data_IF_251853157577
#
_entry.id   IF_251853157577
#
_cell.length_a   1.000
_cell.length_b   1.000
_cell.length_c   1.000
_cell.angle_alpha   90.00
_cell.angle_beta   90.00
_cell.angle_gamma   90.00
#
_symmetry.space_group_name_H-M   'P 1'
#
loop_
_entity.id
_entity.type
_entity.pdbx_description
1 polymer ?
#
# COMPACT_ATOMS: atom_id res chain seq x y z
N UNK A 1 -35.72 3.21 30.80
CA UNK A 1 -34.90 2.11 29.88
C UNK A 1 -33.57 3.35 29.68
N UNK A 2 -32.44 2.79 29.72
CA UNK A 2 -31.11 3.15 29.52
C UNK A 2 -31.20 3.05 27.96
N UNK A 3 -30.42 3.83 27.29
CA UNK A 3 -29.90 3.99 25.91
C UNK A 3 -28.60 4.53 25.85
N UNK A 4 -28.04 3.77 25.05
CA UNK A 4 -26.98 4.43 24.46
C UNK A 4 -26.36 5.01 23.13
N UNK A 5 -25.45 5.53 22.48
CA UNK A 5 -25.08 5.87 21.17
C UNK A 5 -23.93 4.89 20.65
N UNK A 6 -24.04 4.66 19.75
CA UNK A 6 -22.46 4.06 19.14
C UNK A 6 -21.34 4.88 19.33
N UNK A 7 -21.60 5.99 19.11
CA UNK A 7 -20.34 6.57 19.50
C UNK A 7 -19.67 6.63 21.18
N UNK A 8 -20.56 6.32 21.63
CA UNK A 8 -20.51 6.14 23.48
C UNK A 8 -20.07 4.69 23.58
N UNK A 9 -20.71 4.14 22.94
CA UNK A 9 -20.46 2.47 23.38
C UNK A 9 -19.03 2.40 22.96
N UNK A 10 -18.26 2.71 21.94
CA UNK A 10 -17.09 2.36 21.40
C UNK A 10 -16.10 2.60 22.34
N UNK A 11 -16.33 3.78 23.35
CA UNK A 11 -15.84 5.13 24.40
C UNK A 11 -15.47 3.81 25.68
N UNK A 12 -16.76 2.62 25.72
CA UNK A 12 -16.55 1.74 26.89
C UNK A 12 -15.40 0.68 26.59
N UNK A 13 -14.85 0.43 27.91
CA UNK A 13 -13.50 -0.62 27.60
C UNK A 13 -14.34 -1.66 27.50
N UNK A 14 -13.28 -2.07 26.20
CA UNK A 14 -13.28 -3.48 25.83
C UNK A 14 -13.99 -4.68 26.71
N UNK A 15 -14.82 -5.38 26.45
CA UNK A 15 -15.20 -6.69 27.30
C UNK A 15 -15.97 -6.27 28.89
N UNK A 16 -16.06 -4.62 28.59
CA UNK A 16 -16.83 -4.21 30.00
C UNK A 16 -18.45 -4.50 29.93
N UNK A 17 -18.65 -4.79 28.90
CA UNK A 17 -20.70 -5.07 28.40
C UNK A 17 -20.33 -6.10 27.58
N UNK A 18 -21.39 -6.04 27.68
CA UNK A 18 -21.99 -7.58 26.70
C UNK A 18 -23.23 -6.93 25.93
N UNK A 19 -22.67 -6.97 24.32
CA UNK A 19 -23.88 -6.59 23.56
C UNK A 19 -24.91 -7.90 22.29
N UNK A 20 -25.58 -7.33 22.70
CA UNK A 20 -26.67 -8.60 22.29
C UNK A 20 -27.30 -8.00 20.83
N UNK A 21 -26.92 -8.79 19.58
CA UNK A 21 -27.81 -8.50 18.34
C UNK A 21 -28.58 -9.46 18.09
N UNK A 22 -29.95 -8.99 18.27
CA UNK A 22 -31.45 -9.60 17.94
C UNK A 22 -31.27 -9.64 16.81
N UNK A 23 -30.76 -9.09 15.84
CA UNK A 23 -31.18 -9.37 13.91
C UNK A 23 -30.79 -10.73 13.45
N UNK A 24 -31.64 -11.46 12.56
CA UNK A 24 -31.67 -12.58 12.54
C UNK A 24 -30.21 -13.50 11.76
N UNK A 25 -30.06 -14.57 12.30
CA UNK A 25 -28.64 -15.16 12.20
C UNK A 25 -28.07 -14.95 10.97
N UNK A 26 -28.82 -14.95 9.66
CA UNK A 26 -27.86 -14.73 8.24
C UNK A 26 -27.58 -13.50 8.59
N UNK A 27 -28.36 -12.49 9.03
CA UNK A 27 -28.07 -10.63 8.75
C UNK A 27 -26.57 -10.66 9.77
N UNK A 28 -26.76 -11.08 10.85
CA UNK A 28 -25.55 -11.12 11.51
C UNK A 28 -24.06 -11.77 11.20
N UNK A 29 -24.76 -12.86 10.50
CA UNK A 29 -23.27 -13.28 9.50
C UNK A 29 -22.54 -12.73 8.95
N UNK A 30 -23.43 -11.54 7.73
CA UNK A 30 -23.18 -10.43 7.09
C UNK A 30 -22.27 -9.55 7.98
N UNK A 31 -22.17 -8.82 8.93
CA UNK A 31 -21.68 -8.18 9.89
C UNK A 31 -22.48 -7.69 10.84
N UNK A 32 -21.81 -7.52 11.85
CA UNK A 32 -22.30 -7.01 13.59
C UNK A 32 -21.16 -6.22 13.80
N UNK A 33 -21.68 -5.41 15.11
CA UNK A 33 -20.78 -4.71 16.49
C UNK A 33 -19.90 -5.79 16.88
N UNK A 34 -18.53 -5.42 16.60
CA UNK A 34 -17.46 -6.13 17.37
C UNK A 34 -17.85 -6.80 18.63
N UNK A 35 -17.64 -8.13 18.90
CA UNK A 35 -17.68 -8.82 19.72
C UNK A 35 -19.41 -8.85 20.27
N UNK A 36 -20.43 -8.38 19.53
CA UNK A 36 -21.32 -8.92 19.79
C UNK A 36 -21.84 -10.27 19.83
N UNK A 37 -23.03 -10.90 20.54
CA UNK A 37 -23.52 -12.16 20.74
C UNK A 37 -25.01 -12.17 19.75
N UNK A 38 -24.94 -13.44 19.05
CA UNK A 38 -26.48 -13.18 18.01
C UNK A 38 -27.08 -14.07 19.23
N UNK A 39 -28.49 -13.24 19.54
CA UNK A 39 -29.64 -13.85 20.45
C UNK A 39 -30.99 -13.38 19.10
N UNK A 40 -30.89 -14.19 18.44
CA UNK A 40 -32.49 -13.49 17.04
C UNK A 40 -33.64 -13.40 17.63
N UNK A 41 -34.63 -11.88 17.35
CA UNK A 41 -35.88 -11.77 18.05
C UNK A 41 -36.49 -13.03 18.09
N UNK A 42 -36.71 -14.26 17.19
CA UNK A 42 -37.45 -15.38 17.24
C UNK A 42 -37.20 -16.24 18.44
N UNK A 43 -35.98 -16.27 18.49
CA UNK A 43 -35.57 -17.08 20.09
C UNK A 43 -35.56 -16.73 20.99
N UNK A 44 -35.34 -15.23 21.31
CA UNK A 44 -35.17 -14.34 21.99
C UNK A 44 -35.77 -15.20 23.52
N UNK A 45 -36.64 -15.20 23.53
CA UNK A 45 -37.47 -15.83 24.72
C UNK A 45 -37.13 -16.73 25.23
N UNK A 46 -36.53 -17.67 24.53
CA UNK A 46 -36.27 -19.41 24.70
C UNK A 46 -34.58 -19.23 25.60
N UNK A 47 -33.89 -18.26 24.61
CA UNK A 47 -32.67 -17.90 24.94
C UNK A 47 -31.98 -16.92 26.02
N UNK A 48 -32.84 -16.24 26.12
CA UNK A 48 -32.19 -14.89 26.94
C UNK A 48 -31.38 -15.04 28.44
N UNK A 49 -31.50 -16.54 28.82
CA UNK A 49 -30.81 -17.21 29.79
C UNK A 49 -29.13 -17.42 29.68
N UNK A 50 -28.64 -17.27 28.04
CA UNK A 50 -27.69 -17.51 27.69
C UNK A 50 -27.11 -16.93 27.37
N UNK A 51 -27.68 -14.96 27.91
CA UNK A 51 -26.88 -13.83 27.91
C UNK A 51 -26.01 -13.23 29.40
N UNK A 52 -24.11 -13.13 29.71
CA UNK A 52 -24.19 -13.20 30.85
C UNK A 52 -24.80 -12.33 32.01
N UNK A 53 -24.63 -12.45 32.96
CA UNK A 53 -25.67 -10.99 33.94
C UNK A 53 -24.88 -10.48 34.74
N UNK A 54 -23.56 -10.75 35.01
CA UNK A 54 -22.19 -10.23 35.53
C UNK A 54 -21.76 -8.57 34.60
N UNK A 55 -22.72 -8.13 33.35
CA UNK A 55 -22.38 -7.18 32.90
C UNK A 55 -23.20 -6.33 32.59
N UNK A 56 -23.73 -5.10 32.45
CA UNK A 56 -24.56 -4.63 31.32
C UNK A 56 -24.35 -4.87 30.43
N UNK A 57 -25.67 -5.18 29.92
CA UNK A 57 -26.22 -6.09 28.14
C UNK A 57 -27.04 -4.95 27.62
N UNK A 58 -26.16 -4.45 26.36
CA UNK A 58 -26.67 -3.22 25.33
C UNK A 58 -27.38 -4.16 24.23
N UNK A 59 -28.58 -4.09 24.21
CA UNK A 59 -29.28 -4.92 22.90
C UNK A 59 -29.43 -3.61 21.48
N UNK A 60 -29.03 -4.51 20.48
CA UNK A 60 -28.55 -4.01 19.39
C UNK A 60 -29.70 -4.51 18.13
N UNK A 61 -30.73 -3.93 17.20
CA UNK A 61 -31.43 -4.28 16.32
C UNK A 61 -30.90 -3.62 15.07
N UNK A 62 -31.93 -3.46 13.78
CA UNK A 62 -31.62 -3.12 12.65
C UNK A 62 -31.87 -1.68 12.86
N UNK A 63 -32.99 -0.80 13.95
CA UNK A 63 -32.64 0.45 13.99
C UNK A 63 -32.77 1.47 15.68
N UNK A 64 -32.50 0.42 16.26
CA UNK A 64 -32.93 0.43 17.64
C UNK A 64 -34.57 1.21 18.30
N UNK A 65 -35.37 0.36 17.27
CA UNK A 65 -36.91 0.24 18.08
C UNK A 65 -37.09 -0.90 17.99
N UNK A 66 -37.07 -1.86 17.63
CA UNK A 66 -37.37 -3.41 18.38
C UNK A 66 -36.65 -3.57 19.15
N UNK A 67 -35.51 -3.87 19.55
CA UNK A 67 -34.58 -3.89 20.80
C UNK A 67 -35.20 -2.84 21.93
N UNK A 68 -36.09 -2.81 22.30
CA UNK A 68 -37.30 -2.02 23.13
C UNK A 68 -37.68 -3.05 24.18
N UNK A 69 -38.36 -3.79 22.94
CA UNK A 69 -39.42 -4.88 24.07
C UNK A 69 -38.05 -5.61 24.64
N UNK A 70 -37.14 -6.18 23.77
CA UNK A 70 -36.21 -7.10 24.45
C UNK A 70 -35.55 -6.69 25.71
N UNK A 71 -35.08 -4.98 25.94
CA UNK A 71 -34.45 -4.66 27.14
C UNK A 71 -35.64 -4.53 28.21
N UNK A 72 -37.01 -4.91 27.70
CA UNK A 72 -37.56 -4.99 29.00
C UNK A 72 -37.96 -5.99 29.67
N UNK A 73 -37.68 -7.13 28.46
CA UNK A 73 -37.71 -8.35 28.69
C UNK A 73 -36.96 -9.17 29.64
N UNK A 74 -35.07 -8.39 29.57
CA UNK A 74 -34.17 -8.72 30.06
C UNK A 74 -34.25 -7.55 31.87
N UNK A 75 -34.76 -6.73 31.39
CA UNK A 75 -34.69 -5.80 33.23
C UNK A 75 -35.44 -6.43 33.97
N UNK A 76 -37.30 -6.85 33.35
CA UNK A 76 -37.90 -7.88 33.92
C UNK A 76 -37.15 -8.88 35.04
N UNK A 77 -36.09 -9.61 34.30
CA UNK A 77 -35.62 -10.56 34.59
C UNK A 77 -34.19 -10.66 35.66
N UNK A 78 -34.26 -9.27 35.70
CA UNK A 78 -33.17 -8.56 36.72
C UNK A 78 -31.88 -8.31 36.07
N UNK A 79 -31.81 -8.25 34.81
CA UNK A 79 -30.72 -7.59 33.98
C UNK A 79 -30.51 -6.32 34.15
N UNK A 80 -29.29 -5.49 34.13
CA UNK A 80 -28.77 -4.14 33.76
C UNK A 80 -28.95 -3.82 32.24
N UNK A 81 -30.06 -3.73 31.53
CA UNK A 81 -29.78 -4.04 30.45
C UNK A 81 -30.15 -2.34 29.63
N UNK A 82 -29.79 -2.00 28.85
CA UNK A 82 -30.31 -0.78 28.02
C UNK A 82 -30.37 -0.94 26.32
N UNK A 83 -30.98 0.02 25.35
CA UNK A 83 -30.98 0.34 23.80
C UNK A 83 -29.61 0.89 23.03
N UNK A 84 -29.08 0.18 22.04
CA UNK A 84 -28.47 0.75 21.26
C UNK A 84 -29.32 1.99 20.35
N UNK A 85 -28.88 2.96 20.58
CA UNK A 85 -30.05 4.08 19.63
C UNK A 85 -29.55 3.96 18.41
N UNK A 86 -30.77 4.08 17.23
CA UNK A 86 -30.29 3.75 16.08
C UNK A 86 -29.76 2.42 14.97
N UNK A 87 -29.42 1.67 16.34
CA UNK A 87 -29.22 -0.03 15.87
C UNK A 87 -27.90 0.07 15.18
N UNK A 88 -27.83 -1.12 14.41
CA UNK A 88 -27.09 -1.16 13.46
C UNK A 88 -26.62 -0.46 12.20
N UNK A 89 -27.99 -0.20 11.76
CA UNK A 89 -28.10 1.19 10.81
C UNK A 89 -27.22 2.31 11.60
N UNK A 90 -26.83 3.27 12.77
CA UNK A 90 -26.37 3.89 13.30
C UNK A 90 -24.50 3.50 13.21
N UNK A 91 -24.44 2.23 13.35
CA UNK A 91 -23.00 1.71 13.21
C UNK A 91 -22.70 2.01 11.80
N UNK A 92 -23.71 1.15 10.72
CA UNK A 92 -23.03 1.26 9.66
C UNK A 92 -22.43 2.72 9.44
N UNK A 93 -23.80 3.40 9.52
CA UNK A 93 -23.65 4.85 9.30
C UNK A 93 -22.26 5.66 9.44
N UNK A 94 -21.90 5.46 10.69
CA UNK A 94 -20.65 6.21 11.32
C UNK A 94 -19.68 5.61 11.09
N UNK A 95 -19.09 3.93 10.50
CA UNK A 95 -18.44 3.40 9.55
C UNK A 95 -17.99 4.26 8.39
N UNK A 96 -19.08 4.18 7.51
CA UNK A 96 -19.30 5.01 6.59
C UNK A 96 -18.38 5.98 6.42
N UNK A 97 -19.10 7.17 7.41
CA UNK A 97 -18.56 8.46 7.78
C UNK A 97 -17.64 8.47 7.64
N UNK A 98 -16.41 7.75 8.72
CA UNK A 98 -15.41 7.57 9.15
C UNK A 98 -14.64 7.22 7.92
N UNK A 99 -14.98 6.01 6.92
CA UNK A 99 -14.43 5.90 5.79
C UNK A 99 -14.17 6.89 5.23
N UNK A 100 -15.02 7.40 4.68
CA UNK A 100 -15.23 8.63 3.60
C UNK A 100 -14.57 10.02 4.14
N UNK A 101 -14.27 10.89 5.61
CA UNK A 101 -13.69 11.22 6.10
C UNK A 101 -11.43 10.46 5.42
N UNK A 102 -11.57 9.52 5.93
CA UNK A 102 -10.35 9.40 6.27
C UNK A 102 -10.09 9.04 4.40
N UNK A 103 -10.56 8.73 3.37
CA UNK A 103 -10.45 8.64 1.99
C UNK A 103 -10.35 10.10 1.48
N UNK A 104 -11.34 10.54 2.22
CA UNK A 104 -10.62 13.00 1.74
C UNK A 104 -9.24 12.76 1.98
N UNK A 105 -9.24 12.83 2.94
CA UNK A 105 -7.73 12.75 4.06
C UNK A 105 -6.74 12.51 2.97
N UNK A 106 -6.43 11.57 2.69
CA UNK A 106 -6.01 10.68 2.13
C UNK A 106 -5.71 11.18 0.60
N UNK A 107 -6.75 11.88 0.21
CA UNK A 107 -6.48 12.27 -1.16
C UNK A 107 -6.25 13.55 -1.22
N UNK A 108 -6.44 14.21 -0.21
CA UNK A 108 -5.61 15.90 -0.03
C UNK A 108 -4.48 15.31 0.08
N UNK A 109 -3.82 14.23 0.92
CA UNK A 109 -2.14 14.45 1.16
C UNK A 109 -2.20 13.89 -0.13
N UNK A 110 -2.28 13.13 -0.91
CA UNK A 110 -2.13 12.35 -2.30
C UNK A 110 -1.69 14.43 -3.22
N UNK A 111 -2.87 15.14 -3.52
CA UNK A 111 -2.24 16.44 -3.80
C UNK A 111 -1.49 16.95 -3.36
N UNK A 112 -1.22 17.19 -1.96
CA UNK A 112 0.04 17.73 -1.78
C UNK A 112 1.24 17.57 -2.08
N UNK A 113 1.22 15.95 -2.16
CA UNK A 113 2.56 15.22 -2.52
C UNK A 113 2.73 15.85 -4.24
N UNK A 114 1.48 15.19 -4.82
CA UNK A 114 1.69 16.12 -6.70
C UNK A 114 2.17 17.59 -6.49
N UNK A 115 1.30 18.29 -5.88
CA UNK A 115 1.86 19.63 -5.81
C UNK A 115 3.46 19.53 -5.67
N UNK A 116 3.73 19.49 -4.39
CA UNK A 116 5.26 19.93 -4.07
C UNK A 116 6.44 19.08 -5.29
N UNK A 117 6.33 18.06 -5.86
CA UNK A 117 7.03 17.65 -6.75
C UNK A 117 7.16 19.41 -7.94
N UNK A 118 5.96 19.42 -7.91
CA UNK A 118 5.83 20.77 -9.48
C UNK A 118 6.31 22.29 -8.67
N UNK A 119 6.34 22.47 -7.22
CA UNK A 119 6.18 23.54 -6.82
C UNK A 119 7.34 23.58 -6.00
N UNK A 120 7.70 23.11 -4.41
CA UNK A 120 8.60 22.74 -3.92
C UNK A 120 9.90 22.58 -4.29
N UNK A 121 10.10 20.87 -4.96
CA UNK A 121 11.14 20.35 -5.65
C UNK A 121 11.14 20.76 -7.16
N UNK A 122 11.03 21.20 -7.60
CA UNK A 122 10.61 21.87 -9.24
C UNK A 122 12.32 21.86 -9.62
N UNK A 123 12.82 22.36 -8.70
CA UNK A 123 14.34 22.42 -9.19
C UNK A 123 15.36 21.37 -9.02
N UNK A 124 15.20 20.74 -7.86
CA UNK A 124 15.58 19.76 -7.43
C UNK A 124 15.28 18.46 -8.06
N UNK A 125 14.42 18.01 -7.81
CA UNK A 125 13.55 16.62 -8.36
C UNK A 125 12.87 16.70 -10.27
N UNK A 126 11.77 17.88 -10.32
CA UNK A 126 11.33 17.77 -11.28
C UNK A 126 11.88 18.34 -12.63
N UNK A 127 13.34 19.29 -12.92
CA UNK A 127 13.61 19.99 -13.53
C UNK A 127 14.75 18.59 -14.01
N UNK A 128 14.94 17.83 -13.51
CA UNK A 128 16.14 17.22 -12.96
C UNK A 128 15.88 15.66 -13.95
N UNK A 129 15.04 15.11 -13.28
CA UNK A 129 13.50 14.59 -14.25
C UNK A 129 13.69 14.47 -15.38
N UNK A 130 12.94 15.84 -16.06
CA UNK A 130 13.00 15.85 -17.32
C UNK A 130 13.56 16.03 -18.43
N UNK A 131 14.77 16.98 -17.96
CA UNK A 131 15.77 17.30 -18.44
C UNK A 131 16.71 15.69 -18.79
N UNK A 132 16.41 14.84 -17.77
CA UNK A 132 16.68 13.48 -18.09
C UNK A 132 16.08 12.76 -19.22
N UNK A 133 14.77 12.90 -19.22
CA UNK A 133 13.90 12.49 -20.37
C UNK A 133 13.86 12.70 -21.48
N UNK A 134 14.32 14.43 -21.80
CA UNK A 134 14.30 15.33 -23.09
C UNK A 134 16.08 14.74 -23.64
N UNK A 135 16.99 14.95 -22.78
CA UNK A 135 18.47 14.68 -22.98
C UNK A 135 18.71 13.70 -23.65
N UNK A 136 18.08 12.38 -23.11
CA UNK A 136 18.43 10.85 -23.56
C UNK A 136 17.43 10.70 -24.54
N UNK A 137 16.31 11.26 -24.69
CA UNK A 137 15.22 11.22 -25.36
C UNK A 137 14.63 9.19 -25.32
N UNK A 138 14.38 9.56 -24.06
CA UNK A 138 13.43 8.47 -23.15
C UNK A 138 12.59 7.83 -23.07
N UNK A 139 11.48 8.97 -23.73
CA UNK A 139 9.68 8.55 -23.58
C UNK A 139 9.46 9.21 -25.01
N UNK A 140 9.04 8.44 -25.79
CA UNK A 140 8.15 9.03 -26.96
C UNK A 140 6.89 8.80 -27.13
N UNK A 141 5.92 9.78 -27.98
CA UNK A 141 4.68 8.99 -28.69
C UNK A 141 4.60 7.72 -28.91
N UNK A 142 3.64 7.39 -27.92
CA UNK A 142 2.92 5.99 -28.59
C UNK A 142 3.95 4.79 -27.43
N UNK A 143 4.11 5.55 -26.57
CA UNK A 143 4.91 4.19 -25.74
C UNK A 143 4.43 3.88 -24.99
N UNK A 144 4.55 2.40 -24.62
CA UNK A 144 3.71 1.93 -23.57
C UNK A 144 4.80 1.51 -22.20
N UNK A 145 5.00 1.73 -20.91
CA UNK A 145 5.88 1.99 -20.10
C UNK A 145 5.85 0.76 -18.99
N UNK A 146 6.55 -0.20 -19.03
CA UNK A 146 6.40 -0.89 -17.58
C UNK A 146 7.35 0.22 -16.42
N UNK A 147 6.75 0.63 -15.50
CA UNK A 147 7.48 1.42 -14.15
C UNK A 147 7.02 0.28 -13.53
N UNK A 148 9.15 -0.09 -13.52
CA UNK A 148 9.03 -1.10 -12.35
C UNK A 148 9.23 -0.81 -10.94
N UNK A 149 8.29 -0.75 -10.07
CA UNK A 149 8.18 -0.74 -8.14
C UNK A 149 8.35 -1.56 -7.70
N UNK A 150 10.12 -1.55 -6.71
CA UNK A 150 10.37 -2.30 -5.77
C UNK A 150 10.00 -1.85 -4.29
N UNK A 151 9.27 -0.96 -4.10
CA UNK A 151 8.83 -0.55 -2.78
C UNK A 151 9.57 0.53 -2.07
N UNK A 152 10.94 0.73 -2.67
CA UNK A 152 11.81 1.56 -2.06
C UNK A 152 11.67 3.46 -2.56
N UNK A 153 12.03 4.34 -1.94
CA UNK A 153 11.46 5.44 -1.89
C UNK A 153 12.03 5.91 -3.74
N UNK A 154 12.75 5.57 -4.05
CA UNK A 154 13.15 5.98 -5.43
C UNK A 154 12.15 5.15 -6.57
N UNK A 155 11.69 4.03 -6.70
CA UNK A 155 10.65 3.19 -7.46
C UNK A 155 9.72 4.38 -6.74
N UNK A 156 9.60 4.71 -6.23
CA UNK A 156 7.43 5.28 -5.73
C UNK A 156 7.51 6.59 -6.15
N UNK A 157 8.50 7.64 -6.06
CA UNK A 157 9.17 8.90 -6.19
C UNK A 157 8.77 8.72 -7.89
N UNK A 158 10.13 7.87 -8.64
CA UNK A 158 9.69 7.59 -10.09
C UNK A 158 8.22 7.49 -10.64
N UNK A 159 7.67 6.07 -9.63
CA UNK A 159 5.98 6.21 -9.94
C UNK A 159 5.81 7.50 -10.44
N UNK A 160 5.57 8.41 -9.34
CA UNK A 160 4.77 9.56 -8.92
C UNK A 160 5.32 10.67 -10.02
N UNK A 161 6.40 10.63 -10.86
CA UNK A 161 6.81 11.67 -11.50
C UNK A 161 6.50 11.07 -12.78
N UNK A 162 6.55 10.20 -13.24
CA UNK A 162 5.89 9.47 -14.58
C UNK A 162 4.46 9.71 -14.51
N UNK A 163 3.56 10.00 -13.64
CA UNK A 163 2.18 9.98 -13.67
C UNK A 163 1.76 11.18 -13.74
N UNK A 164 2.92 12.50 -12.96
CA UNK A 164 2.55 13.82 -13.68
C UNK A 164 2.84 13.69 -14.93
N UNK A 165 4.02 13.45 -15.59
CA UNK A 165 4.90 13.60 -16.71
C UNK A 165 3.72 13.22 -18.04
N UNK A 166 3.01 12.07 -17.36
CA UNK A 166 1.77 11.46 -18.26
C UNK A 166 0.42 12.29 -18.57
N UNK A 167 0.28 13.14 -17.26
CA UNK A 167 -1.03 14.00 -17.29
C UNK A 167 -0.48 15.28 -17.78
N UNK A 168 0.49 15.94 -17.87
CA UNK A 168 0.95 17.17 -18.24
C UNK A 168 1.89 17.39 -19.14
N UNK A 169 2.19 16.25 -20.00
CA UNK A 169 3.33 15.58 -21.03
C UNK A 169 2.62 16.28 -22.12
N UNK A 170 3.47 16.41 -23.49
CA UNK A 170 3.22 17.20 -24.73
C UNK A 170 2.79 16.28 -25.39
N UNK A 171 2.77 14.62 -25.17
CA UNK A 171 2.39 13.59 -26.43
C UNK A 171 1.90 12.57 -25.47
N UNK A 172 1.14 11.37 -26.03
CA UNK A 172 0.46 10.17 -25.33
C UNK A 172 1.67 9.46 -25.03
N UNK A 173 1.54 8.47 -23.48
CA UNK A 173 1.97 7.34 -23.80
C UNK A 173 1.34 6.82 -22.51
N UNK A 174 1.54 5.60 -22.67
CA UNK A 174 0.73 3.88 -21.77
C UNK A 174 1.99 4.22 -19.92
N UNK A 175 1.40 3.91 -18.84
CA UNK A 175 2.03 3.74 -17.87
C UNK A 175 1.58 1.70 -17.58
N UNK A 176 2.62 1.23 -16.95
CA UNK A 176 1.98 0.14 -16.00
C UNK A 176 2.84 -0.22 -15.19
N UNK A 177 2.19 -0.17 -14.09
CA UNK A 177 3.27 -0.21 -12.87
C UNK A 177 3.46 -1.43 -11.87
N UNK A 178 4.23 -1.66 -12.28
CA UNK A 178 4.33 -3.09 -12.24
C UNK A 178 5.51 -3.79 -10.76
N UNK A 179 4.53 -4.60 -9.74
CA UNK A 179 5.19 -4.48 -8.81
C UNK A 179 5.40 -6.64 -9.29
N UNK A 180 6.86 -6.72 -8.73
CA UNK A 180 6.89 -8.59 -8.80
C UNK A 180 7.09 -8.58 -6.72
N UNK A 181 6.34 -9.40 -6.71
CA UNK A 181 6.28 -9.98 -5.15
C UNK A 181 7.04 -11.34 -4.84
N UNK A 182 8.14 -11.27 -4.44
CA UNK A 182 9.08 -12.38 -4.51
C UNK A 182 8.80 -13.24 -3.20
N UNK A 183 7.87 -12.70 -2.55
CA UNK A 183 7.43 -13.74 -1.25
C UNK A 183 8.16 -12.50 -0.41
N UNK A 184 7.01 -11.55 0.04
CA UNK A 184 7.25 -10.28 0.39
C UNK A 184 6.91 -10.54 2.01
N UNK A 185 7.24 -10.75 3.37
CA UNK A 185 6.91 -10.69 4.45
C UNK A 185 5.34 -9.52 4.71
N UNK A 186 4.71 -10.12 5.27
CA UNK A 186 3.08 -9.38 5.39
C UNK A 186 3.03 -7.59 5.96
N UNK A 187 4.32 -7.70 6.37
CA UNK A 187 4.67 -6.09 6.99
C UNK A 187 4.98 -5.47 5.74
N UNK A 188 6.34 -5.60 4.89
CA UNK A 188 6.75 -4.82 4.09
C UNK A 188 5.47 -5.23 2.86
N UNK A 189 5.10 -6.04 2.37
CA UNK A 189 3.73 -5.97 1.57
C UNK A 189 2.90 -5.31 1.78
N UNK A 190 2.45 -5.13 3.09
CA UNK A 190 1.26 -3.98 3.64
C UNK A 190 2.04 -2.22 3.60
N UNK A 191 3.32 -2.08 3.69
CA UNK A 191 4.22 -0.76 3.74
C UNK A 191 3.86 -0.63 1.98
N UNK A 192 4.06 -1.68 1.06
CA UNK A 192 4.05 -0.81 -0.38
C UNK A 192 2.60 -0.69 -0.74
N UNK A 193 1.67 -1.40 -0.27
CA UNK A 193 -0.20 -1.48 -0.59
C UNK A 193 -0.32 -0.01 -0.19
N UNK A 194 0.24 0.19 0.92
CA UNK A 194 -0.30 1.84 1.60
C UNK A 194 0.62 2.59 1.06
N UNK A 195 1.51 2.68 0.96
CA UNK A 195 2.21 4.10 -0.12
C UNK A 195 1.58 3.46 -1.51
N UNK A 196 1.26 2.75 -2.38
CA UNK A 196 0.91 2.75 -3.67
C UNK A 196 -0.82 3.19 -3.17
N UNK A 197 -1.35 3.37 -2.39
CA UNK A 197 -2.60 3.83 -2.01
C UNK A 197 -2.86 5.13 -1.47
N UNK A 198 -1.54 5.61 -0.85
CA UNK A 198 -1.16 6.79 -0.62
C UNK A 198 -1.34 7.73 -1.87
N UNK A 199 0.03 7.31 -2.47
CA UNK A 199 0.57 8.02 -3.98
C UNK A 199 -0.49 7.71 -4.62
N UNK A 200 -1.45 6.97 -4.84
CA UNK A 200 -2.61 7.06 -5.80
C UNK A 200 -1.84 6.40 -7.12
N UNK A 201 -0.80 5.12 -6.96
CA UNK A 201 -0.53 4.49 -8.04
C UNK A 201 -0.53 3.38 -8.44
N UNK A 202 -1.72 2.79 -9.21
CA UNK A 202 -2.85 1.50 -9.42
C UNK A 202 -1.07 0.78 -9.80
N UNK A 203 -1.39 -0.55 -8.56
CA UNK A 203 -0.37 -1.51 -9.14
C UNK A 203 -0.21 -2.75 -9.91
N UNK A 204 -0.41 -3.17 -11.00
CA UNK A 204 -0.37 -4.49 -11.85
C UNK A 204 0.80 -5.14 -10.63
N UNK A 205 0.11 -6.00 -10.29
CA UNK A 205 1.18 -7.55 -9.17
C UNK A 205 1.50 -8.61 -9.96
N UNK A 206 2.12 -9.28 -10.08
CA UNK A 206 2.56 -10.53 -10.27
C UNK A 206 3.81 -11.46 -9.21
N UNK A 207 3.23 -12.54 -8.92
CA UNK A 207 4.10 -13.45 -8.11
C UNK A 207 5.22 -14.22 -8.66
N UNK A 208 6.30 -14.76 -7.78
CA UNK A 208 7.55 -15.18 -8.65
C UNK A 208 7.87 -15.98 -6.80
N UNK A 209 8.63 -16.86 -7.24
CA UNK A 209 9.19 -17.85 -6.34
C UNK A 209 10.94 -18.04 -6.52
N UNK A 210 11.54 -16.47 -6.64
CA UNK A 210 12.85 -16.03 -6.80
C UNK A 210 13.43 -16.02 -5.55
N UNK A 211 12.54 -16.39 -4.34
CA UNK A 211 13.38 -16.10 -3.04
C UNK A 211 13.72 -17.74 -2.64
N UNK A 212 12.71 -18.13 -2.80
CA UNK A 212 13.06 -20.11 -2.60
C UNK A 212 13.73 -20.41 -3.42
N UNK A 213 13.90 -19.97 -4.83
CA UNK A 213 15.13 -20.65 -5.54
C UNK A 213 16.51 -19.72 -5.21
N UNK A 214 16.45 -19.03 -4.81
CA UNK A 214 17.93 -18.28 -4.19
C UNK A 214 18.15 -18.79 -3.19
N UNK A 215 17.08 -19.15 -1.89
CA UNK A 215 17.52 -19.65 -0.43
C UNK A 215 18.18 -20.99 -0.85
N UNK A 216 18.27 -21.94 -1.88
CA UNK A 216 18.88 -23.26 -1.99
C UNK A 216 20.45 -23.08 -3.08
N UNK A 217 20.58 -21.75 -2.95
CA UNK A 217 21.85 -21.22 -3.78
C UNK A 217 23.39 -20.86 -2.70
N UNK A 218 24.01 -21.70 -2.63
CA UNK A 218 25.18 -20.84 -1.96
C UNK A 218 26.21 -20.15 -2.68
N UNK A 219 26.19 -19.99 -3.88
CA UNK A 219 27.27 -19.20 -4.37
C UNK A 219 26.16 -18.00 -4.92
N UNK A 220 26.77 -16.67 -4.29
CA UNK A 220 26.38 -15.34 -5.20
C UNK A 220 24.88 -14.98 -5.29
N UNK A 221 24.32 -15.28 -4.00
CA UNK A 221 22.59 -15.54 -4.11
C UNK A 221 22.25 -13.56 -4.87
N UNK A 222 22.50 -13.30 -4.75
CA UNK A 222 22.20 -11.90 -4.45
C UNK A 222 22.09 -11.25 -5.92
N UNK A 223 23.19 -11.63 -7.02
CA UNK A 223 23.57 -11.82 -8.10
C UNK A 223 22.56 -12.43 -8.94
N UNK A 224 22.16 -13.65 -8.20
CA UNK A 224 21.03 -14.86 -9.21
C UNK A 224 19.98 -13.67 -8.95
N UNK A 225 19.85 -13.76 -7.92
CA UNK A 225 18.03 -12.81 -7.41
C UNK A 225 17.87 -11.83 -8.29
N UNK A 226 19.01 -10.60 -8.66
CA UNK A 226 18.85 -9.52 -9.48
C UNK A 226 18.68 -10.03 -10.99
N UNK A 227 19.61 -11.01 -11.34
CA UNK A 227 19.35 -11.25 -12.56
C UNK A 227 18.10 -12.47 -12.93
N UNK A 228 17.63 -12.72 -12.03
CA UNK A 228 16.36 -13.71 -12.48
C UNK A 228 15.15 -12.32 -12.24
N UNK A 229 15.77 -11.74 -11.00
CA UNK A 229 14.57 -10.55 -11.05
C UNK A 229 13.90 -9.42 -12.53
N UNK A 230 15.19 -9.41 -13.25
CA UNK A 230 15.18 -8.41 -14.29
C UNK A 230 14.63 -9.51 -15.64
N UNK A 231 14.75 -10.68 -15.58
CA UNK A 231 14.05 -11.40 -16.17
C UNK A 231 12.85 -11.33 -16.24
N UNK A 232 12.42 -12.14 -14.84
CA UNK A 232 10.89 -11.69 -15.11
C UNK A 232 10.35 -10.28 -14.91
N UNK A 233 11.17 -9.29 -14.78
CA UNK A 233 9.76 -7.95 -15.07
C UNK A 233 9.98 -7.73 -16.85
N UNK A 234 10.99 -7.78 -17.39
CA UNK A 234 10.91 -8.27 -18.98
C UNK A 234 10.20 -8.90 -19.43
N UNK A 235 9.91 -10.54 -19.19
CA UNK A 235 8.99 -11.33 -19.69
C UNK A 235 7.32 -10.57 -19.35
N UNK A 236 7.08 -10.00 -17.80
CA UNK A 236 5.94 -9.82 -17.77
C UNK A 236 5.63 -8.74 -18.43
N UNK A 237 6.45 -7.13 -18.60
CA UNK A 237 6.35 -6.25 -19.21
C UNK A 237 5.84 -6.39 -20.42
N UNK A 238 6.76 -7.45 -21.23
CA UNK A 238 6.10 -7.84 -22.49
C UNK A 238 5.03 -8.34 -22.96
N UNK A 239 4.37 -9.75 -22.12
CA UNK A 239 3.50 -9.59 -22.28
C UNK A 239 2.40 -8.80 -21.78
N UNK A 240 2.41 -7.47 -21.17
CA UNK A 240 1.86 -6.86 -20.76
C UNK A 240 1.49 -5.49 -21.74
N UNK A 241 1.99 -5.94 -23.21
CA UNK A 241 2.50 -5.28 -24.58
C UNK A 241 3.54 -3.60 -24.46
N UNK A 242 4.06 -3.83 -23.27
CA UNK A 242 5.05 -2.66 -23.20
C UNK A 242 6.03 -3.09 -23.55
N UNK A 243 6.77 -1.65 -24.43
CA UNK A 243 7.90 -1.59 -25.20
C UNK A 243 9.03 -0.89 -24.67
N UNK A 244 9.14 -0.30 -23.56
CA UNK A 244 9.97 0.23 -22.37
C UNK A 244 9.67 -0.56 -20.93
N UNK A 245 10.82 -0.54 -19.65
CA UNK A 245 10.82 -0.69 -18.72
C UNK A 245 11.59 0.32 -18.20
N UNK A 246 10.95 0.96 -17.02
CA UNK A 246 11.37 2.28 -16.34
C UNK A 246 12.07 1.58 -15.03
N UNK A 247 13.43 1.76 -14.68
CA UNK A 247 14.60 1.43 -13.40
C UNK A 247 14.28 2.49 -12.51
N UNK A 248 14.29 2.54 -11.43
CA UNK A 248 14.66 3.89 -10.05
C UNK A 248 15.51 4.43 -9.60
N UNK A 249 16.72 3.86 -10.86
CA UNK A 249 18.48 4.11 -10.55
C UNK A 249 18.33 6.07 -10.59
N UNK A 250 19.16 6.19 -9.40
CA UNK A 250 19.53 8.02 -9.48
C UNK A 250 20.56 8.18 -10.11
N UNK A 251 21.31 9.43 -9.85
CA UNK A 251 22.47 9.92 -10.25
C UNK A 251 23.64 9.53 -9.63
N UNK A 252 23.29 9.09 -8.13
CA UNK A 252 24.27 8.44 -7.53
C UNK A 252 24.94 7.38 -7.62
N UNK A 253 23.41 6.19 -8.02
CA UNK A 253 24.06 4.87 -8.41
C UNK A 253 24.93 5.02 -9.35
N UNK A 254 24.72 6.19 -10.18
CA UNK A 254 25.63 6.23 -11.58
C UNK A 254 26.99 6.08 -10.66
N UNK A 255 27.02 7.09 -10.45
CA UNK A 255 28.78 7.25 -9.95
C UNK A 255 28.88 5.98 -9.34
N UNK A 256 28.28 5.89 -8.33
CA UNK A 256 28.82 4.09 -7.68
C UNK A 256 29.12 3.29 -8.62
N UNK A 257 28.18 2.82 -9.49
CA UNK A 257 28.66 1.85 -10.46
C UNK A 257 29.76 2.34 -11.26
N UNK A 258 30.28 3.24 -11.57
CA UNK A 258 31.44 3.91 -12.35
C UNK A 258 32.72 3.46 -11.09
N UNK A 259 32.86 3.86 -9.83
CA UNK A 259 33.98 4.03 -9.40
C UNK A 259 34.01 2.60 -8.57
N UNK A 260 32.83 1.58 -8.21
CA UNK A 260 32.85 0.12 -8.12
C UNK A 260 33.50 -0.34 -9.22
N UNK A 261 33.31 -0.29 -10.90
CA UNK A 261 33.99 -0.51 -11.83
C UNK A 261 35.81 -0.33 -11.75
N UNK A 262 35.52 1.27 -11.43
CA UNK A 262 36.91 1.60 -11.63
C UNK A 262 38.21 0.77 -10.07
N UNK A 263 37.47 0.90 -8.84
CA UNK A 263 38.03 0.37 -8.08
C UNK A 263 38.00 -1.76 -7.58
N UNK A 264 37.88 -2.05 -8.56
CA UNK A 264 37.26 -3.55 -8.14
C UNK A 264 37.41 -4.34 -9.82
N UNK A 265 36.95 -3.97 -10.81
CA UNK A 265 36.98 -4.36 -12.04
C UNK A 265 38.50 -3.59 -13.07
N UNK A 266 39.01 -2.59 -12.26
CA UNK A 266 39.74 -1.81 -13.18
C UNK A 266 39.20 -1.57 -14.38
N UNK A 267 37.86 -1.19 -14.76
CA UNK A 267 37.32 -1.06 -15.93
C UNK A 267 36.17 0.31 -15.30
N UNK A 268 35.89 0.98 -17.01
CA UNK A 268 35.10 2.45 -16.27
C UNK A 268 33.89 1.83 -17.14
N UNK A 269 33.15 0.78 -16.21
CA UNK A 269 31.93 0.80 -16.70
C UNK A 269 30.64 1.92 -16.11
N UNK A 270 29.22 2.11 -17.02
CA UNK A 270 28.81 3.30 -16.80
C UNK A 270 27.74 2.45 -16.99
N UNK A 271 26.24 3.23 -15.91
CA UNK A 271 24.94 2.59 -16.24
C UNK A 271 24.64 3.88 -16.79
N UNK A 272 23.96 3.23 -18.03
CA UNK A 272 23.44 4.03 -19.40
C UNK A 272 21.81 4.15 -19.24
N UNK A 273 21.71 5.47 -18.91
CA UNK A 273 20.21 6.40 -18.96
C UNK A 273 19.19 5.77 -19.47
N UNK A 274 19.61 4.79 -21.02
CA UNK A 274 18.61 4.08 -21.85
C UNK A 274 19.82 3.21 -22.87
N UNK A 275 18.82 1.76 -22.69
CA UNK A 275 19.43 0.33 -22.92
C UNK A 275 18.55 -0.30 -23.96
N UNK A 276 18.86 -0.84 -24.83
CA UNK A 276 18.40 -1.74 -25.68
C UNK A 276 18.42 -2.92 -24.94
N UNK A 277 17.66 -3.94 -24.91
CA UNK A 277 17.56 -5.33 -24.91
C UNK A 277 17.83 -6.35 -25.22
N UNK A 278 18.93 -7.22 -25.30
CA UNK A 278 19.68 -7.89 -26.04
C UNK A 278 18.89 -8.97 -26.38
N UNK A 279 18.14 -9.54 -24.94
CA UNK A 279 17.33 -10.62 -24.49
C UNK A 279 15.84 -10.80 -24.73
N UNK A 280 15.64 -9.68 -25.06
CA UNK A 280 14.12 -9.25 -25.24
C UNK A 280 13.76 -8.13 -26.48
N UNK A 281 13.58 -8.59 -27.63
CA UNK A 281 13.85 -7.92 -28.95
C UNK A 281 12.32 -7.23 -28.79
N UNK A 282 12.88 -6.08 -29.48
CA UNK A 282 11.80 -4.24 -28.90
C UNK A 282 11.77 -3.77 -27.81
N UNK A 283 12.50 -4.34 -26.77
CA UNK A 283 12.64 -3.86 -25.07
C UNK A 283 13.61 -2.94 -24.93
N UNK A 284 13.60 -1.65 -24.88
CA UNK A 284 14.09 -0.96 -24.02
C UNK A 284 14.15 -0.28 -22.52
N UNK A 285 15.25 -0.74 -21.84
CA UNK A 285 15.28 0.20 -20.30
C UNK A 285 15.79 1.73 -20.33
N UNK A 286 15.16 2.32 -19.49
CA UNK A 286 14.96 3.24 -19.29
C UNK A 286 15.19 3.79 -17.92
N UNK A 287 15.85 4.81 -17.33
CA UNK A 287 16.31 5.28 -16.01
C UNK A 287 16.04 6.86 -16.16
N UNK A 288 14.62 6.63 -15.44
CA UNK A 288 14.02 8.35 -15.25
C UNK A 288 14.47 9.17 -14.79
N UNK A 289 15.32 8.55 -13.88
CA UNK A 289 15.98 9.41 -12.59
C UNK A 289 17.35 9.67 -12.46
N UNK A 290 18.10 9.31 -13.65
CA UNK A 290 19.16 9.30 -13.53
C UNK A 290 20.21 10.61 -13.42
N UNK A 291 19.39 11.87 -13.58
CA UNK A 291 20.06 13.10 -13.03
C UNK A 291 19.43 13.45 -12.00
N UNK A 292 18.46 12.86 -11.00
CA UNK A 292 18.09 13.69 -9.58
C UNK A 292 19.14 12.35 -8.92
N UNK A 293 19.28 13.64 -7.78
CA UNK A 293 20.27 12.97 -6.26
C UNK A 293 19.43 12.39 -5.57
N UNK A 294 20.37 11.51 -4.86
CA UNK A 294 19.81 10.82 -3.83
C UNK A 294 19.20 11.57 -2.70
N UNK A 295 19.52 12.58 -2.16
CA UNK A 295 19.23 13.56 -1.30
C UNK A 295 18.15 14.51 -1.42
N UNK A 296 17.68 14.60 -2.63
CA UNK A 296 16.96 15.71 -3.49
C UNK A 296 15.14 13.94 -3.00
N UNK A 297 15.78 12.82 -3.31
CA UNK A 297 14.93 11.86 -2.97
C UNK A 297 14.86 12.19 -1.53
N UNK A 298 15.26 11.87 -0.84
CA UNK A 298 15.13 11.88 0.63
C UNK A 298 14.50 13.11 1.18
N UNK A 299 15.12 14.11 1.10
CA UNK A 299 14.36 15.77 1.40
C UNK A 299 12.82 15.58 1.05
N UNK A 300 12.06 14.59 -0.42
CA UNK A 300 11.35 14.97 -0.37
C UNK A 300 10.33 13.78 0.70
N UNK A 301 11.01 12.40 0.45
CA UNK A 301 10.51 11.35 1.65
C UNK A 301 10.21 12.12 3.15
N UNK A 302 11.11 12.66 3.74
CA UNK A 302 11.39 13.41 4.90
C UNK A 302 10.44 14.16 4.52
N UNK A 303 10.10 15.42 4.11
CA UNK A 303 9.02 16.50 4.18
C UNK A 303 7.82 15.85 4.17
N UNK A 304 7.46 14.76 3.45
CA UNK A 304 5.89 14.09 3.34
C UNK A 304 5.82 12.96 4.78
N UNK A 305 6.94 12.55 5.11
CA UNK A 305 6.95 12.04 6.40
C UNK A 305 6.91 10.40 5.70
N UNK A 306 7.00 10.14 4.53
CA UNK A 306 6.87 8.95 4.02
C UNK A 306 7.84 7.54 4.42
N UNK A 307 7.15 6.40 4.35
CA UNK A 307 8.14 5.57 5.16
C UNK A 307 7.74 4.48 4.07
N UNK A 308 9.27 4.33 3.59
CA UNK A 308 9.49 3.15 2.81
C UNK A 308 10.22 1.56 3.05
N UNK A 309 10.14 0.22 2.65
CA UNK A 309 10.65 -0.90 2.42
C UNK A 309 12.45 -0.23 2.38
N UNK A 310 13.00 -0.29 2.92
CA UNK A 310 14.72 0.02 2.99
C UNK A 310 15.38 -1.23 2.25
N UNK A 311 15.09 -2.53 2.66
CA UNK A 311 15.84 -3.94 1.67
C UNK A 311 14.33 -5.02 1.54
N UNK A 312 13.71 -5.32 0.77
CA UNK A 312 12.72 -6.52 0.36
C UNK A 312 13.31 -8.06 0.47
N UNK A 313 14.83 -7.86 0.88
CA UNK A 313 15.04 -9.47 1.11
C UNK A 313 14.93 -10.35 2.65
N UNK A 314 14.66 -11.25 2.08
CA UNK A 314 14.43 -12.38 3.56
C UNK A 314 15.53 -12.57 4.51
N UNK A 315 16.79 -11.90 3.81
CA UNK A 315 18.43 -12.04 4.15
C UNK A 315 18.56 -11.23 4.47
N UNK A 316 17.97 -9.75 4.57
CA UNK A 316 18.56 -8.53 5.52
C UNK A 316 19.42 -8.47 6.77
N UNK A 317 19.20 -9.96 7.61
CA UNK A 317 19.85 -10.00 8.65
C UNK A 317 21.71 -10.31 8.80
N UNK A 318 21.52 -10.68 6.87
CA UNK A 318 23.40 -11.07 6.98
C UNK A 318 23.84 -10.63 5.59
N UNK A 319 23.37 -9.68 4.90
CA UNK A 319 23.30 -8.70 3.57
C UNK A 319 24.39 -7.75 3.39
N UNK A 320 25.40 -8.03 3.12
CA UNK A 320 26.60 -6.88 2.96
C UNK A 320 26.26 -5.88 2.35
N UNK A 321 25.77 -5.94 1.39
CA UNK A 321 25.16 -4.82 1.06
C UNK A 321 23.95 -3.62 1.63
N UNK A 322 23.43 -4.14 2.59
CA UNK A 322 22.45 -3.52 3.85
C UNK A 322 22.98 -2.86 5.22
N UNK A 323 24.24 -3.56 4.91
CA UNK A 323 25.20 -2.85 6.47
C UNK A 323 25.99 -1.61 6.71
N UNK A 324 25.80 -0.78 5.57
CA UNK A 324 26.67 0.32 5.58
C UNK A 324 25.99 1.70 6.32
N UNK A 325 25.73 1.09 7.72
CA UNK A 325 25.89 2.01 8.96
C UNK A 325 25.45 1.25 10.36
N UNK A 326 27.10 1.15 10.80
CA UNK A 326 27.16 1.22 12.21
C UNK A 326 28.36 2.15 12.35
#
# INVERSE_FOLDING_TARGET
MKTITIEELEQLTPGSVTIVDVRPADTYQRGTFEGAINVPMKEFVDRYEEIPKDKPVWVLCHTGERSLDYVELLCSHGYDAGNITGGYRAYLRLQLERFMKEEDARKEKTKEIERSLIKKFRKSIWRSFTRAIQKYDLIQEGDKIAVCISGGKDSMLMAKLMQELQRHGKFPFELVFLVMNPGYNEDNWKIIQDNAKLLDIPLTVFESDIFNIVAEVDRNPCYLCARMRRGYLYSHAKELGCNKIALGHHFDDVIETILMGMLYSGKVETMMPKLHSKNFEGMELIRPLYMVKEADIEAWRDYHQLHFIQCACRFTENCATCGGEK
#
